data_IF_180207103515
#
_entry.id   IF_180207103515
#
_cell.length_a   1.000
_cell.length_b   1.000
_cell.length_c   1.000
_cell.angle_alpha   90.00
_cell.angle_beta   90.00
_cell.angle_gamma   90.00
#
_symmetry.space_group_name_H-M   'P 1'
#
loop_
_entity.id
_entity.type
_entity.pdbx_description
1 polymer ?
#
# COMPACT_ATOMS: atom_id res chain seq x y z
N UNK A 1 -24.85 -42.18 14.07
CA UNK A 1 -23.53 -41.30 14.04
C UNK A 1 -23.63 -40.92 15.93
N UNK A 2 -22.13 -41.68 16.14
CA UNK A 2 -22.00 -40.95 17.78
C UNK A 2 -22.01 -39.94 18.25
N UNK A 3 -22.21 -39.07 19.41
CA UNK A 3 -22.52 -38.13 19.81
C UNK A 3 -21.16 -37.24 19.13
N UNK A 4 -20.00 -37.54 19.63
CA UNK A 4 -18.75 -37.66 19.22
C UNK A 4 -18.03 -36.25 17.82
N UNK A 5 -19.13 -37.02 16.68
CA UNK A 5 -19.20 -36.68 15.49
C UNK A 5 -19.85 -35.51 15.64
N UNK A 6 -20.73 -35.26 15.94
CA UNK A 6 -21.92 -33.96 16.01
C UNK A 6 -21.07 -33.07 16.67
N UNK A 7 -20.10 -32.82 17.91
CA UNK A 7 -19.64 -31.97 18.22
C UNK A 7 -18.30 -31.51 17.53
N UNK A 8 -17.63 -32.19 16.44
CA UNK A 8 -16.47 -32.24 15.32
C UNK A 8 -17.17 -31.25 14.20
N UNK A 9 -18.21 -31.96 14.12
CA UNK A 9 -18.75 -31.09 12.62
C UNK A 9 -19.82 -30.08 13.04
N UNK A 10 -19.83 -29.40 14.29
CA UNK A 10 -20.10 -28.25 14.87
C UNK A 10 -19.22 -27.05 14.75
N UNK A 11 -17.91 -27.46 15.39
CA UNK A 11 -16.65 -27.15 15.69
C UNK A 11 -16.78 -26.63 14.42
N UNK A 12 -16.38 -27.70 13.46
CA UNK A 12 -16.11 -27.11 11.94
C UNK A 12 -17.17 -25.96 11.20
N UNK A 13 -18.28 -26.03 11.58
CA UNK A 13 -19.12 -25.38 11.39
C UNK A 13 -19.39 -23.97 11.42
N UNK A 14 -19.03 -23.81 13.12
CA UNK A 14 -18.14 -22.57 13.80
C UNK A 14 -17.17 -21.98 13.37
N UNK A 15 -16.24 -22.22 13.30
CA UNK A 15 -14.58 -22.34 12.96
C UNK A 15 -14.63 -21.92 11.71
N UNK A 16 -15.43 -22.41 10.41
CA UNK A 16 -14.90 -22.28 8.98
C UNK A 16 -16.41 -21.51 8.40
N UNK A 17 -17.20 -21.56 8.85
CA UNK A 17 -18.27 -20.80 7.60
C UNK A 17 -18.96 -19.48 8.77
N UNK A 18 -18.70 -19.17 10.50
CA UNK A 18 -19.19 -18.22 10.76
C UNK A 18 -18.26 -16.99 10.20
N UNK A 19 -16.95 -17.54 10.58
CA UNK A 19 -15.92 -16.37 9.72
C UNK A 19 -16.02 -15.70 8.63
N UNK A 20 -16.60 -16.78 8.23
CA UNK A 20 -16.20 -16.26 6.29
C UNK A 20 -18.21 -15.63 5.88
N UNK A 21 -19.41 -16.36 6.62
CA UNK A 21 -20.10 -15.64 6.76
C UNK A 21 -20.15 -13.92 7.35
N UNK A 22 -19.24 -13.77 8.26
CA UNK A 22 -19.13 -12.94 9.07
C UNK A 22 -18.99 -12.00 7.97
N UNK A 23 -17.26 -12.10 7.52
CA UNK A 23 -16.54 -11.17 5.85
C UNK A 23 -17.49 -11.21 4.97
N UNK A 24 -18.62 -12.31 4.54
CA UNK A 24 -19.23 -12.12 3.34
C UNK A 24 -20.16 -11.20 3.90
N UNK A 25 -20.21 -10.89 5.09
CA UNK A 25 -21.84 -9.85 5.44
C UNK A 25 -21.28 -9.06 5.16
N UNK A 26 -20.22 -8.32 6.16
CA UNK A 26 -19.15 -7.76 5.89
C UNK A 26 -18.90 -6.84 4.96
N UNK A 27 -18.51 -7.06 3.76
CA UNK A 27 -18.07 -7.09 2.02
C UNK A 27 -19.36 -6.70 1.35
N UNK A 28 -20.52 -7.14 1.84
CA UNK A 28 -21.77 -7.23 0.93
C UNK A 28 -22.62 -5.62 1.39
N UNK A 29 -22.82 -5.39 2.80
CA UNK A 29 -23.60 -4.85 3.36
C UNK A 29 -23.19 -3.62 3.94
N UNK A 30 -21.86 -3.57 4.24
CA UNK A 30 -20.67 -2.46 5.29
C UNK A 30 -20.01 -2.38 4.24
N UNK A 31 -19.11 -2.73 3.90
CA UNK A 31 -17.91 -2.13 2.99
C UNK A 31 -18.77 -1.74 1.81
N UNK A 32 -17.83 -0.26 1.74
CA UNK A 32 -17.84 0.81 0.73
C UNK A 32 -16.64 0.09 -1.01
N UNK A 33 -17.14 0.50 -1.79
CA UNK A 33 -17.07 0.56 -2.81
C UNK A 33 -15.04 1.24 -3.47
N UNK A 34 -14.49 0.29 -3.29
CA UNK A 34 -12.70 1.11 -3.95
C UNK A 34 -12.12 1.18 -5.21
N UNK A 35 -11.84 1.88 -5.36
CA UNK A 35 -11.33 2.52 -6.75
C UNK A 35 -9.84 2.49 -6.89
N UNK A 36 -9.31 1.88 -7.35
CA UNK A 36 -7.92 2.02 -7.65
C UNK A 36 -7.38 2.56 -9.40
N UNK A 37 -6.36 3.52 -9.22
CA UNK A 37 -5.58 3.72 -10.50
C UNK A 37 -4.26 3.87 -10.55
N UNK A 38 -3.78 2.53 -11.74
CA UNK A 38 -2.37 2.42 -11.82
C UNK A 38 -1.72 3.77 -12.23
N UNK A 39 -0.71 4.27 -12.45
CA UNK A 39 0.31 4.97 -13.21
C UNK A 39 1.49 4.52 -13.35
N UNK A 40 2.53 4.93 -14.38
CA UNK A 40 3.71 4.32 -14.54
C UNK A 40 4.30 5.20 -15.14
N UNK A 41 5.81 5.76 -14.73
CA UNK A 41 7.08 6.45 -14.98
C UNK A 41 7.97 6.06 -15.50
N UNK A 42 8.78 6.29 -16.52
CA UNK A 42 10.29 6.48 -17.18
C UNK A 42 10.83 7.26 -16.97
N UNK A 43 11.82 6.80 -16.56
CA UNK A 43 12.70 8.23 -15.61
C UNK A 43 13.78 7.79 -16.75
N UNK A 44 14.39 8.68 -17.43
CA UNK A 44 15.28 9.03 -18.42
C UNK A 44 16.24 10.34 -17.90
N UNK A 45 17.55 9.97 -17.81
CA UNK A 45 18.48 10.58 -17.82
C UNK A 45 19.01 11.46 -18.98
N UNK A 46 19.41 12.84 -18.57
CA UNK A 46 20.25 13.46 -19.85
C UNK A 46 21.16 13.19 -19.93
N UNK A 47 21.79 12.81 -20.41
CA UNK A 47 23.14 12.23 -20.53
C UNK A 47 23.56 13.94 -21.74
N UNK A 48 24.37 14.01 -20.44
CA UNK A 48 24.85 15.57 -21.06
C UNK A 48 26.60 14.95 -21.32
N UNK A 49 27.12 14.61 -22.30
CA UNK A 49 28.62 13.76 -23.01
C UNK A 49 29.61 14.90 -22.46
N UNK A 50 29.73 14.47 -21.28
CA UNK A 50 31.10 15.34 -20.66
C UNK A 50 32.33 13.82 -20.45
N UNK A 51 33.35 14.84 -20.99
CA UNK A 51 34.81 13.52 -20.85
C UNK A 51 34.62 12.92 -19.07
N UNK A 52 34.42 13.50 -18.39
CA UNK A 52 33.84 12.64 -16.89
C UNK A 52 33.17 11.31 -17.10
N UNK A 53 32.00 11.00 -18.56
CA UNK A 53 31.39 9.79 -18.39
C UNK A 53 32.25 8.78 -18.53
N UNK A 54 33.46 8.84 -19.74
CA UNK A 54 34.47 7.83 -19.94
C UNK A 54 35.20 7.22 -18.98
N UNK A 55 35.55 7.89 -17.91
CA UNK A 55 36.00 7.23 -16.52
C UNK A 55 34.75 6.51 -15.30
N UNK A 56 33.98 7.55 -16.14
CA UNK A 56 32.54 6.66 -15.00
C UNK A 56 31.93 5.39 -15.55
N UNK A 57 32.33 5.44 -16.65
CA UNK A 57 32.07 3.83 -17.18
C UNK A 57 32.97 2.95 -17.44
N UNK A 58 34.14 3.12 -16.62
CA UNK A 58 35.28 2.55 -16.33
C UNK A 58 35.37 2.08 -14.74
N UNK A 59 34.89 2.93 -14.04
CA UNK A 59 34.59 2.66 -12.82
C UNK A 59 33.15 1.86 -12.27
N UNK A 60 31.81 2.15 -13.39
CA UNK A 60 30.67 1.09 -13.17
C UNK A 60 31.25 -0.34 -13.89
N UNK A 61 32.56 -0.41 -14.85
CA UNK A 61 33.22 -1.92 -14.94
C UNK A 61 33.92 -2.57 -14.04
N UNK A 62 34.38 -1.49 -13.38
CA UNK A 62 34.82 -1.83 -11.78
C UNK A 62 34.21 -2.79 -10.89
N UNK A 63 32.81 -2.60 -10.99
CA UNK A 63 31.67 -3.02 -10.19
C UNK A 63 31.30 -1.80 -8.91
N UNK A 64 32.31 -0.44 -9.23
CA UNK A 64 31.22 0.66 -8.50
C UNK A 64 29.80 0.81 -9.05
N UNK A 65 29.20 0.19 -7.83
CA UNK A 65 27.67 0.59 -8.00
C UNK A 65 26.99 2.07 -8.50
N UNK A 66 27.06 3.16 -9.15
CA UNK A 66 26.11 4.27 -8.54
C UNK A 66 24.87 3.61 -8.65
N UNK A 67 24.58 4.45 -7.58
CA UNK A 67 22.75 4.29 -7.26
C UNK A 67 21.94 5.08 -8.48
N UNK A 68 21.01 4.44 -9.06
CA UNK A 68 20.61 5.19 -10.44
C UNK A 68 19.37 6.41 -9.74
N UNK A 69 18.84 7.53 -10.56
CA UNK A 69 18.31 8.44 -10.48
C UNK A 69 16.95 7.78 -10.30
N UNK A 70 16.95 6.76 -10.86
CA UNK A 70 15.56 5.98 -10.97
C UNK A 70 14.89 5.24 -9.31
N UNK A 71 16.35 4.55 -9.03
CA UNK A 71 16.13 4.28 -7.75
C UNK A 71 15.97 5.07 -6.77
N UNK A 72 16.43 6.29 -6.34
CA UNK A 72 16.25 7.34 -5.67
C UNK A 72 14.74 8.09 -5.45
N UNK A 73 14.46 8.51 -7.09
CA UNK A 73 13.28 8.22 -6.83
C UNK A 73 12.01 7.16 -6.58
N UNK A 74 12.38 6.01 -7.37
CA UNK A 74 11.66 5.02 -6.68
C UNK A 74 11.18 4.84 -4.56
N UNK A 75 12.29 4.88 -4.02
CA UNK A 75 12.49 4.98 -2.90
C UNK A 75 11.96 6.47 -2.08
N UNK A 76 11.67 7.47 -2.74
CA UNK A 76 11.11 9.07 -2.92
C UNK A 76 9.86 8.56 -2.47
N UNK A 77 9.29 7.80 -3.72
CA UNK A 77 7.75 7.60 -3.96
C UNK A 77 7.27 7.02 -2.85
N UNK A 78 7.72 5.81 -2.28
CA UNK A 78 7.54 5.37 -1.31
C UNK A 78 7.66 6.09 0.01
N UNK A 79 8.52 7.09 0.25
CA UNK A 79 8.70 8.02 1.84
C UNK A 79 7.33 8.19 2.33
N UNK A 80 7.58 8.48 3.49
CA UNK A 80 6.96 9.10 4.22
C UNK A 80 6.49 10.99 3.64
N UNK A 81 7.83 11.12 3.64
CA UNK A 81 7.88 12.71 3.04
C UNK A 81 6.90 12.51 1.59
N UNK A 82 7.11 12.03 0.96
CA UNK A 82 6.19 11.67 -0.46
C UNK A 82 4.39 12.18 0.15
N UNK A 83 3.79 11.15 1.28
CA UNK A 83 2.73 11.05 2.44
C UNK A 83 2.58 12.55 2.50
N UNK A 84 3.32 12.83 3.56
CA UNK A 84 3.45 14.32 4.07
C UNK A 84 2.46 15.08 2.62
N UNK A 85 3.86 15.41 1.83
CA UNK A 85 4.05 16.56 0.44
C UNK A 85 2.45 16.48 0.27
N UNK A 86 1.84 14.90 -0.42
CA UNK A 86 0.83 14.96 -0.93
C UNK A 86 -0.80 15.33 0.02
N UNK A 87 -0.41 14.94 1.32
CA UNK A 87 -1.34 15.01 2.36
C UNK A 87 -1.65 16.95 2.16
N UNK A 88 -0.85 17.46 2.39
CA UNK A 88 -0.78 19.04 2.46
C UNK A 88 -1.25 19.29 1.16
N UNK A 89 -1.15 18.91 -0.01
CA UNK A 89 -1.98 19.39 -1.29
C UNK A 89 -2.78 19.18 -1.14
N UNK A 90 -3.71 17.79 -0.99
CA UNK A 90 -5.13 17.27 -1.11
C UNK A 90 -6.35 16.41 -0.27
N UNK A 91 -5.71 16.86 0.87
CA UNK A 91 -6.07 16.37 2.23
C UNK A 91 -6.66 15.24 2.05
N UNK A 92 -5.46 14.26 2.08
CA UNK A 92 -6.03 12.37 1.96
C UNK A 92 -6.38 12.02 3.18
N UNK A 93 -5.82 12.64 4.20
CA UNK A 93 -6.39 12.54 5.79
C UNK A 93 -8.39 12.65 5.79
N UNK A 94 -8.63 13.83 5.32
CA UNK A 94 -9.97 13.96 5.45
C UNK A 94 -10.77 13.35 4.54
N UNK A 95 -10.19 13.09 2.82
CA UNK A 95 -11.00 12.41 1.92
C UNK A 95 -11.28 10.62 2.26
N UNK A 96 -10.38 10.23 3.25
CA UNK A 96 -9.98 8.61 2.97
C UNK A 96 -11.04 8.74 4.64
N UNK A 97 -11.00 9.64 5.20
CA UNK A 97 -11.84 9.25 6.83
C UNK A 97 -13.20 9.84 6.60
N UNK A 98 -13.73 9.89 5.75
CA UNK A 98 -15.03 10.27 5.55
C UNK A 98 -16.18 8.95 6.16
N UNK A 99 -15.79 8.51 5.27
CA UNK A 99 -17.03 7.18 5.67
C UNK A 99 -16.24 5.98 6.55
N UNK A 100 -15.58 6.43 7.63
CA UNK A 100 -14.82 5.46 8.92
C UNK A 100 -16.29 5.19 9.61
N UNK A 101 -17.43 6.30 9.78
CA UNK A 101 -18.55 5.89 10.71
C UNK A 101 -19.19 4.56 9.55
N UNK A 102 -18.83 4.36 8.66
CA UNK A 102 -19.43 3.06 8.10
C UNK A 102 -19.01 2.16 7.64
N UNK A 103 -17.63 2.19 7.15
CA UNK A 103 -16.63 0.96 6.92
C UNK A 103 -15.25 1.40 7.47
N UNK A 104 -15.43 0.93 9.37
CA UNK A 104 -13.95 1.56 9.60
C UNK A 104 -12.91 0.79 9.99
N UNK A 105 -13.21 -1.01 8.65
CA UNK A 105 -12.41 -1.94 8.62
C UNK A 105 -11.40 -1.58 7.34
N UNK A 106 -11.75 -0.18 6.46
CA UNK A 106 -11.15 0.12 4.80
C UNK A 106 -10.98 1.56 4.82
N UNK A 107 -11.83 2.72 5.42
CA UNK A 107 -11.67 3.86 5.67
C UNK A 107 -10.65 3.86 6.57
N UNK A 108 -9.88 5.18 6.83
CA UNK A 108 -8.66 5.66 7.44
C UNK A 108 -9.18 6.41 8.82
N UNK A 109 -9.01 5.87 10.28
CA UNK A 109 -9.81 6.75 11.16
C UNK A 109 -9.52 8.27 11.22
N UNK A 110 -10.56 9.41 11.93
CA UNK A 110 -10.51 10.79 11.53
C UNK A 110 -9.42 11.61 12.73
N UNK A 111 -8.55 10.80 12.90
CA UNK A 111 -7.19 11.37 13.74
C UNK A 111 -6.09 11.03 13.68
N UNK A 112 -5.87 10.00 12.36
CA UNK A 112 -4.79 8.99 12.29
C UNK A 112 -3.14 10.05 11.87
N UNK A 113 -2.10 9.31 12.41
CA UNK A 113 -0.96 10.04 12.04
C UNK A 113 -0.21 9.69 10.83
N UNK A 114 0.36 10.59 10.41
CA UNK A 114 1.58 10.12 9.34
C UNK A 114 1.80 8.73 9.34
N UNK A 115 2.18 8.09 10.33
CA UNK A 115 2.71 6.68 10.41
C UNK A 115 1.37 5.79 9.83
N UNK A 116 0.09 6.36 10.20
CA UNK A 116 -0.78 5.56 10.26
C UNK A 116 -1.34 5.54 8.19
N UNK A 117 -0.88 6.66 7.89
CA UNK A 117 -1.54 7.51 6.46
C UNK A 117 -0.02 6.32 5.64
N UNK A 118 0.95 6.19 6.34
CA UNK A 118 1.66 5.51 5.31
C UNK A 118 1.36 4.44 5.55
N UNK A 119 1.28 3.36 6.84
CA UNK A 119 1.18 1.96 6.61
C UNK A 119 -0.03 1.46 6.20
N UNK A 120 -1.19 2.94 5.86
CA UNK A 120 -2.61 2.14 5.33
C UNK A 120 -2.38 1.84 3.65
N UNK A 121 -1.20 1.99 2.89
CA UNK A 121 -0.69 1.39 1.86
C UNK A 121 0.44 0.94 2.00
#
# INVERSE_FOLDING_TARGET
>A
MKRRHWGLALSFVIFVFVPVIVVAWYLYFVSLDQYASTAGFTVRKEDSQSATDLLGGLAQFTGATSSSDADVLYEFIQSQEIVEKINQTVDIEGAYSKNWDVDPLFAIWPDADIEDLLWYW
#
